data_IF_634022842484
#
_entry.id   IF_634022842484
#
_cell.length_a   1.000
_cell.length_b   1.000
_cell.length_c   1.000
_cell.angle_alpha   90.00
_cell.angle_beta   90.00
_cell.angle_gamma   90.00
#
_symmetry.space_group_name_H-M   'P 1'
#
loop_
_entity.id
_entity.type
_entity.pdbx_description
1 polymer ?
#
# COMPACT_ATOMS: atom_id res chain seq x y z
N UNK A 1 28.85 -22.78 -3.27
CA UNK A 1 27.92 -22.35 -1.99
C UNK A 1 27.26 -21.39 -3.62
N UNK A 2 25.91 -21.51 -3.88
CA UNK A 2 25.55 -21.24 -4.96
C UNK A 2 24.48 -19.84 -4.35
N UNK A 3 25.51 -18.50 -4.86
CA UNK A 3 24.27 -17.30 -4.39
C UNK A 3 23.05 -17.26 -5.44
N UNK A 4 22.54 -17.55 -4.32
CA UNK A 4 20.80 -17.10 -4.73
C UNK A 4 20.41 -16.34 -4.87
N UNK A 5 21.00 -15.12 -6.12
CA UNK A 5 20.08 -13.68 -5.85
C UNK A 5 18.63 -13.73 -6.06
N UNK A 6 18.18 -13.47 -4.84
CA UNK A 6 16.55 -13.31 -4.33
C UNK A 6 16.24 -12.42 -4.85
N UNK A 7 16.81 -10.94 -5.29
CA UNK A 7 16.51 -10.13 -5.90
C UNK A 7 14.91 -10.71 -7.56
N UNK A 8 15.78 -11.27 -8.20
CA UNK A 8 15.53 -11.27 -9.92
C UNK A 8 13.64 -12.35 -9.59
N UNK A 9 13.46 -12.88 -7.86
CA UNK A 9 12.46 -14.11 -8.01
C UNK A 9 11.48 -13.09 -6.89
N UNK A 10 11.50 -11.99 -6.17
CA UNK A 10 10.80 -11.34 -5.99
C UNK A 10 9.47 -10.60 -6.55
N UNK A 11 8.23 -11.65 -6.85
CA UNK A 11 7.21 -11.14 -7.73
C UNK A 11 7.09 -9.81 -7.06
N UNK A 12 6.81 -8.68 -7.75
CA UNK A 12 6.59 -7.58 -7.13
C UNK A 12 5.63 -7.29 -6.50
N UNK A 13 5.50 -6.92 -5.00
CA UNK A 13 4.50 -7.07 -4.01
C UNK A 13 3.36 -6.24 -4.60
N UNK A 14 2.03 -7.24 -5.04
CA UNK A 14 0.87 -6.57 -5.64
C UNK A 14 0.14 -6.45 -4.73
N UNK A 15 -0.59 -4.97 -4.35
CA UNK A 15 -1.09 -4.75 -3.29
C UNK A 15 -2.76 -5.08 -3.87
N UNK A 16 -3.41 -4.99 -2.78
CA UNK A 16 -4.68 -5.62 -2.60
C UNK A 16 -5.88 -4.47 -1.61
N UNK A 17 -7.52 -4.34 -2.15
CA UNK A 17 -7.81 -3.44 -1.15
C UNK A 17 -8.04 -4.31 0.08
N UNK A 18 -7.70 -2.95 0.64
CA UNK A 18 -8.22 -3.96 2.61
C UNK A 18 -6.13 -3.85 3.62
N UNK A 19 -5.36 -3.78 2.13
CA UNK A 19 -4.40 -3.92 2.76
C UNK A 19 -3.72 -2.43 3.34
N UNK A 20 -3.07 -2.66 4.54
CA UNK A 20 -2.92 -1.44 5.11
C UNK A 20 -0.60 -1.08 4.64
N UNK A 21 -0.52 0.05 4.29
CA UNK A 21 0.34 0.26 4.43
C UNK A 21 1.04 1.40 5.24
N UNK A 22 2.50 1.49 5.62
CA UNK A 22 3.26 2.36 5.84
C UNK A 22 4.09 2.98 5.67
N UNK A 23 3.88 4.50 5.82
CA UNK A 23 5.26 5.28 5.34
C UNK A 23 6.46 5.38 5.92
N UNK A 24 7.35 6.49 5.40
CA UNK A 24 8.93 6.06 6.34
C UNK A 24 8.76 7.26 7.73
N UNK A 25 7.72 7.57 7.59
CA UNK A 25 7.32 8.19 9.12
C UNK A 25 6.73 7.45 10.24
N UNK A 26 6.28 6.19 9.65
CA UNK A 26 5.61 5.93 10.69
C UNK A 26 3.88 6.01 10.13
N UNK A 27 3.40 6.58 9.25
CA UNK A 27 1.91 6.97 9.26
C UNK A 27 1.37 5.50 8.84
N UNK A 28 0.16 5.08 8.89
CA UNK A 28 -0.50 4.36 8.64
C UNK A 28 -1.51 4.77 7.69
N UNK A 29 -1.56 3.72 6.18
CA UNK A 29 -3.00 3.71 5.21
C UNK A 29 -3.61 2.51 5.79
N UNK A 30 -4.69 2.70 5.28
CA UNK A 30 -5.33 1.63 4.36
C UNK A 30 -6.13 1.61 2.67
N UNK A 31 -5.85 0.59 1.96
CA UNK A 31 -6.38 0.79 0.86
C UNK A 31 -7.82 0.52 0.81
N UNK A 32 -8.81 1.53 0.22
CA UNK A 32 -10.13 1.62 0.22
C UNK A 32 -10.54 1.84 -1.04
N UNK A 33 -11.70 1.68 -1.47
CA UNK A 33 -12.63 1.71 -2.86
C UNK A 33 -13.73 2.33 -2.59
N UNK A 34 -13.97 3.68 -3.41
CA UNK A 34 -15.25 4.43 -3.03
C UNK A 34 -16.35 3.81 -3.93
N UNK A 35 -17.49 4.83 -3.83
CA UNK A 35 -18.65 4.26 -4.47
C UNK A 35 -18.57 4.45 -5.60
N UNK A 36 -18.18 5.20 -5.99
CA UNK A 36 -17.19 5.47 -7.73
C UNK A 36 -16.51 4.52 -8.28
N UNK A 37 -16.23 3.41 -7.80
CA UNK A 37 -15.53 2.60 -7.80
C UNK A 37 -13.65 3.07 -7.97
N UNK A 38 -13.19 4.02 -7.17
CA UNK A 38 -12.09 4.56 -7.06
C UNK A 38 -11.16 4.53 -5.95
N UNK A 39 -9.86 3.73 -6.10
CA UNK A 39 -9.18 3.21 -5.47
C UNK A 39 -8.01 4.97 -4.53
N UNK A 40 -8.14 4.61 -3.17
CA UNK A 40 -7.51 5.61 -2.16
C UNK A 40 -6.77 4.89 -1.18
N UNK A 41 -5.89 5.91 -0.67
CA UNK A 41 -5.55 5.27 0.70
C UNK A 41 -5.63 6.74 1.48
N UNK A 42 -6.19 5.60 2.48
CA UNK A 42 -6.95 6.45 4.03
C UNK A 42 -6.34 6.67 5.07
N UNK A 43 -5.90 7.17 5.84
CA UNK A 43 -5.35 7.39 7.22
C UNK A 43 -6.33 6.42 8.22
N UNK A 44 -5.28 5.83 9.16
CA UNK A 44 -6.72 4.50 9.51
C UNK A 44 -6.74 5.59 11.01
N UNK A 45 -5.88 6.52 11.21
CA UNK A 45 -6.12 7.55 12.60
C UNK A 45 -7.33 8.30 12.68
N UNK A 46 -7.29 9.18 11.19
CA UNK A 46 -8.22 10.41 11.58
C UNK A 46 -9.15 10.04 10.04
N UNK A 47 -9.45 9.33 9.65
CA UNK A 47 -9.91 8.95 8.11
C UNK A 47 -9.62 9.78 7.22
N UNK A 48 -8.34 10.40 7.43
CA UNK A 48 -8.13 11.84 5.72
C UNK A 48 -7.76 10.97 4.95
N UNK A 49 -8.07 10.97 3.32
CA UNK A 49 -7.62 10.67 2.37
C UNK A 49 -5.87 11.53 2.23
N UNK A 50 -5.29 10.26 1.95
CA UNK A 50 -3.75 10.98 1.37
C UNK A 50 -3.42 10.59 -0.16
N UNK A 51 -4.32 10.22 -0.79
CA UNK A 51 -4.20 10.52 -2.02
C UNK A 51 -5.28 10.93 -3.18
N UNK A 52 -5.03 11.09 -4.47
CA UNK A 52 -6.67 11.79 -5.58
C UNK A 52 -6.91 9.97 -5.85
N UNK A 53 -8.10 10.20 -6.08
CA UNK A 53 -8.66 8.90 -7.07
C UNK A 53 -7.97 8.48 -7.87
N UNK A 54 -8.26 6.72 -7.93
CA UNK A 54 -7.40 5.80 -8.82
C UNK A 54 -8.23 5.51 -9.83
N UNK A 55 -8.25 4.81 -10.88
CA UNK A 55 -9.30 3.86 -11.72
C UNK A 55 -8.76 2.61 -11.25
N UNK A 56 -7.46 2.27 -10.89
CA UNK A 56 -7.03 1.41 -10.64
C UNK A 56 -5.67 0.76 -9.74
N UNK A 57 -5.47 -0.59 -8.94
CA UNK A 57 -4.76 -0.54 -7.86
C UNK A 57 -2.88 -0.50 -8.38
N UNK A 58 -3.00 -0.65 -9.58
CA UNK A 58 -2.12 -0.74 -10.37
C UNK A 58 -1.26 0.18 -10.14
N UNK A 59 -2.04 1.40 -10.74
CA UNK A 59 -1.92 2.86 -11.27
C UNK A 59 -1.44 3.84 -9.43
N UNK A 60 -2.36 2.92 -8.79
CA UNK A 60 -2.30 3.86 -7.19
C UNK A 60 -0.70 3.04 -6.81
N UNK A 61 -0.21 1.51 -6.78
CA UNK A 61 0.80 1.35 -6.21
C UNK A 61 1.76 2.13 -7.00
N UNK A 62 1.68 2.32 -8.23
CA UNK A 62 2.78 3.03 -9.32
C UNK A 62 2.86 4.28 -9.20
N UNK A 63 2.37 5.12 -8.47
CA UNK A 63 2.30 6.34 -8.09
C UNK A 63 3.20 6.60 -6.47
N UNK A 64 2.70 5.36 -6.08
CA UNK A 64 2.83 5.82 -4.32
C UNK A 64 4.06 4.45 -3.57
N UNK A 65 4.09 3.77 -3.94
CA UNK A 65 5.23 2.72 -3.68
C UNK A 65 7.10 3.42 -3.54
N UNK A 66 7.40 4.32 -3.89
CA UNK A 66 8.28 5.00 -3.45
C UNK A 66 8.31 5.75 -2.30
N UNK A 67 7.30 6.03 -1.51
CA UNK A 67 6.82 6.21 0.30
C UNK A 67 6.11 5.19 0.96
N UNK A 68 5.66 4.34 0.46
CA UNK A 68 4.41 3.84 0.88
C UNK A 68 5.07 1.98 0.85
N UNK A 69 5.47 1.50 1.75
CA UNK A 69 5.41 -0.12 1.78
C UNK A 69 4.16 -0.74 2.26
N UNK A 70 4.04 -2.03 2.00
CA UNK A 70 2.72 -3.31 2.53
C UNK A 70 3.43 -3.43 3.53
N UNK A 71 2.38 -3.64 4.89
CA UNK A 71 2.32 -4.12 6.57
C UNK A 71 1.89 -5.03 7.04
N UNK A 72 1.87 -5.90 8.02
CA UNK A 72 1.26 -6.93 8.56
C UNK A 72 -0.27 -6.06 9.32
N UNK A 73 -0.81 -5.87 9.08
CA UNK A 73 -2.40 -4.37 9.85
C UNK A 73 -2.32 -5.71 11.47
N UNK A 74 -2.09 -6.66 11.53
CA UNK A 74 -1.79 -7.43 13.63
C UNK A 74 -0.86 -6.53 13.54
N UNK A 75 0.24 -6.22 12.77
CA UNK A 75 1.24 -5.73 13.92
C UNK A 75 1.38 -4.11 13.64
N UNK A 76 0.63 -3.46 12.48
CA UNK A 76 0.98 -1.94 12.25
C UNK A 76 -0.57 -1.44 13.30
N UNK A 77 -1.37 -1.94 13.63
CA UNK A 77 -2.29 -1.41 14.07
C UNK A 77 -2.15 -1.51 15.99
N UNK A 78 -1.92 -1.13 16.59
CA UNK A 78 -1.73 -1.70 18.26
C UNK A 78 -2.72 -1.32 19.15
#
# INVERSE_FOLDING_TARGET
MKIVDKTKDKKEEQWQLGDVLKDNNGTVGLIVQDCMQGYHLINVTDNSIFTDEYDNLADLQTNIRNLWHKVNAKLAIE
#
